data_IF_571365791907
#
_entry.id   IF_571365791907
#
_cell.length_a   1.000
_cell.length_b   1.000
_cell.length_c   1.000
_cell.angle_alpha   90.00
_cell.angle_beta   90.00
_cell.angle_gamma   90.00
#
_symmetry.space_group_name_H-M   'P 1'
#
loop_
_entity.id
_entity.type
_entity.pdbx_description
1 polymer ?
#
# COMPACT_ATOMS: atom_id res chain seq x y z
N UNK A 1 3.54 -6.39 0.79
CA UNK A 1 2.51 -6.45 -0.40
C UNK A 1 3.26 -7.42 -1.17
N UNK A 2 2.24 -8.47 -1.29
CA UNK A 2 2.33 -9.82 -2.06
C UNK A 2 2.53 -9.43 -3.86
N UNK A 3 1.65 -9.04 -4.25
CA UNK A 3 2.12 -8.58 -5.82
C UNK A 3 2.60 -8.50 -5.98
N UNK A 4 3.12 -7.41 -5.73
CA UNK A 4 4.85 -6.69 -5.62
C UNK A 4 5.91 -7.43 -6.03
N UNK A 5 5.88 -8.74 -5.05
CA UNK A 5 6.98 -9.32 -4.86
C UNK A 5 6.69 -10.62 -5.94
N UNK A 6 5.25 -11.35 -6.60
CA UNK A 6 5.29 -11.70 -7.93
C UNK A 6 5.57 -10.96 -9.35
N UNK A 7 5.40 -9.41 -9.15
CA UNK A 7 5.63 -8.67 -10.00
C UNK A 7 7.46 -8.42 -9.96
N UNK A 8 7.77 -8.45 -9.36
CA UNK A 8 9.71 -8.15 -9.36
C UNK A 8 10.08 -10.09 -9.90
N UNK A 9 9.75 -10.98 -9.27
CA UNK A 9 9.80 -11.96 -9.64
C UNK A 9 9.82 -12.65 -11.28
N UNK A 10 8.62 -12.06 -11.46
CA UNK A 10 8.65 -12.24 -13.19
C UNK A 10 9.63 -11.56 -13.46
N UNK A 11 9.59 -10.26 -13.96
CA UNK A 11 10.39 -9.17 -14.13
C UNK A 11 12.02 -9.87 -14.39
N UNK A 12 12.34 -10.92 -12.84
CA UNK A 12 13.80 -11.66 -12.98
C UNK A 12 13.41 -12.81 -13.62
N UNK A 13 12.76 -13.23 -13.58
CA UNK A 13 12.82 -14.29 -14.95
C UNK A 13 12.64 -14.08 -16.41
N UNK A 14 12.11 -13.07 -16.64
CA UNK A 14 12.15 -12.44 -18.12
C UNK A 14 13.34 -11.85 -18.33
N UNK A 15 14.49 -11.43 -17.74
CA UNK A 15 15.95 -11.21 -17.67
C UNK A 15 16.78 -12.27 -17.87
N UNK A 16 16.21 -13.08 -17.02
CA UNK A 16 16.95 -14.48 -17.45
C UNK A 16 16.63 -15.77 -18.31
N UNK A 17 15.23 -15.35 -19.12
CA UNK A 17 15.08 -15.34 -20.59
C UNK A 17 15.35 -14.78 -21.89
N UNK A 18 16.23 -13.57 -21.42
CA UNK A 18 17.18 -12.62 -22.51
C UNK A 18 16.28 -11.88 -22.97
N UNK A 19 15.09 -11.20 -22.33
CA UNK A 19 13.99 -10.59 -22.92
C UNK A 19 14.60 -9.11 -22.93
N UNK A 20 14.55 -7.92 -23.56
CA UNK A 20 15.49 -6.35 -23.77
C UNK A 20 15.15 -5.89 -21.76
N UNK A 21 15.67 -5.38 -21.66
CA UNK A 21 15.63 -4.52 -20.21
C UNK A 21 14.55 -3.14 -20.84
N UNK A 22 14.08 -2.73 -22.25
CA UNK A 22 13.13 -1.82 -22.19
C UNK A 22 11.31 -2.76 -22.18
N UNK A 23 11.52 -4.36 -22.24
CA UNK A 23 10.09 -4.60 -22.34
C UNK A 23 10.29 -5.29 -20.62
N UNK A 24 11.29 -5.34 -20.35
CA UNK A 24 11.42 -6.54 -18.78
C UNK A 24 10.50 -5.77 -17.81
N UNK A 25 9.75 -4.68 -17.62
CA UNK A 25 8.77 -3.95 -17.28
C UNK A 25 7.48 -4.17 -17.87
N UNK A 26 7.40 -4.54 -19.40
CA UNK A 26 5.99 -4.49 -20.23
C UNK A 26 5.31 -5.71 -19.81
N UNK A 27 4.32 -5.37 -19.21
CA UNK A 27 2.84 -6.29 -18.51
C UNK A 27 1.69 -5.78 -18.92
N UNK A 28 0.94 -6.95 -19.57
CA UNK A 28 -0.81 -6.66 -20.43
C UNK A 28 -1.54 -7.03 -19.18
N UNK A 29 -2.64 -5.89 -19.16
CA UNK A 29 -3.84 -6.05 -18.49
C UNK A 29 -4.29 -7.95 -18.18
N UNK A 30 -4.09 -8.78 -18.82
CA UNK A 30 -4.69 -10.14 -18.52
C UNK A 30 -3.41 -10.69 -17.76
N UNK A 31 -2.06 -10.35 -18.00
CA UNK A 31 -1.08 -11.06 -16.85
C UNK A 31 -1.53 -10.30 -15.43
N UNK A 32 -1.88 -8.72 -15.53
CA UNK A 32 -1.97 -7.78 -14.18
C UNK A 32 -2.45 -8.33 -13.77
N UNK A 33 -4.53 -9.00 -14.03
CA UNK A 33 -5.25 -9.42 -13.44
C UNK A 33 -4.34 -11.44 -12.97
N UNK A 34 -4.15 -12.02 -13.41
CA UNK A 34 -3.28 -13.05 -13.20
C UNK A 34 -2.56 -12.81 -11.92
N UNK A 35 -1.80 -11.99 -11.77
CA UNK A 35 -1.14 -11.35 -10.71
C UNK A 35 -1.60 -11.30 -9.77
N UNK A 36 -2.85 -10.38 -10.23
CA UNK A 36 -3.39 -9.67 -8.79
C UNK A 36 -4.18 -10.73 -8.38
N UNK A 37 -4.78 -12.18 -9.02
CA UNK A 37 -5.43 -13.32 -8.28
C UNK A 37 -4.43 -14.10 -8.18
N UNK A 38 -3.16 -14.26 -8.36
CA UNK A 38 -2.49 -15.70 -7.34
C UNK A 38 -2.14 -14.38 -6.02
N UNK A 39 -2.20 -13.34 -6.14
CA UNK A 39 -1.35 -12.45 -4.71
C UNK A 39 -2.62 -12.36 -3.87
N UNK A 40 -4.02 -12.82 -4.88
CA UNK A 40 -5.36 -12.83 -3.39
C UNK A 40 -5.42 -13.65 -3.29
N UNK A 41 -5.30 -15.35 -3.95
CA UNK A 41 -5.51 -16.43 -3.59
C UNK A 41 -4.37 -16.75 -2.48
N UNK A 42 -3.24 -16.38 -1.99
CA UNK A 42 -2.27 -16.57 -0.81
C UNK A 42 -2.81 -15.48 -0.04
N UNK A 43 -3.55 -14.48 0.25
CA UNK A 43 -4.18 -13.58 1.46
C UNK A 43 -5.23 -14.54 2.28
N UNK A 44 -4.61 -14.76 3.63
CA UNK A 44 -5.23 -15.65 4.19
C UNK A 44 -6.12 -14.90 5.01
N UNK A 45 -7.14 -15.14 6.17
CA UNK A 45 -8.20 -14.57 6.32
C UNK A 45 -7.22 -14.37 7.93
N UNK A 46 -5.70 -14.83 8.02
CA UNK A 46 -5.27 -13.93 9.26
C UNK A 46 -4.64 -12.69 8.81
N UNK A 47 -4.30 -12.46 7.57
CA UNK A 47 -3.88 -11.46 6.83
C UNK A 47 -4.50 -10.12 6.86
N UNK A 48 -6.06 -10.78 5.94
CA UNK A 48 -7.58 -9.84 6.59
C UNK A 48 -7.39 -9.37 7.93
N UNK A 49 -7.64 -10.20 9.02
CA UNK A 49 -8.18 -9.71 10.16
C UNK A 49 -6.89 -8.40 10.73
N UNK A 50 -5.49 -8.77 10.41
CA UNK A 50 -4.67 -8.15 10.40
C UNK A 50 -4.22 -6.71 9.89
N UNK A 51 -5.10 -6.58 8.51
CA UNK A 51 -5.43 -5.35 7.70
C UNK A 51 -6.59 -4.78 8.73
N UNK A 52 -7.45 -5.47 8.95
CA UNK A 52 -8.48 -4.59 9.70
C UNK A 52 -8.26 -4.50 10.71
N UNK A 53 -7.14 -5.13 11.85
CA UNK A 53 -7.04 -4.39 13.27
C UNK A 53 -6.07 -3.10 12.97
N UNK A 54 -5.41 -3.18 12.02
CA UNK A 54 -4.25 -2.16 11.89
C UNK A 54 -5.14 -1.06 11.17
N UNK A 55 -6.64 -1.06 10.16
CA UNK A 55 -7.36 -0.14 10.02
C UNK A 55 -8.10 0.26 11.37
N UNK A 56 -8.43 0.11 12.34
CA UNK A 56 -8.71 0.23 13.29
C UNK A 56 -10.23 -0.63 13.39
N UNK A 57 -10.91 -1.50 12.62
CA UNK A 57 -11.87 -1.79 12.33
C UNK A 57 -12.19 -2.77 13.34
N UNK A 58 -11.42 -3.83 13.34
CA UNK A 58 -11.41 -5.04 14.52
C UNK A 58 -10.73 -4.47 15.61
N UNK A 59 -11.69 -4.36 16.86
CA UNK A 59 -11.07 -4.10 18.53
C UNK A 59 -10.17 -5.37 18.61
N UNK A 60 -9.02 -5.01 19.48
CA UNK A 60 -8.44 -5.82 20.09
C UNK A 60 -9.21 -6.72 21.42
N UNK A 61 -9.53 -7.89 21.37
CA UNK A 61 -10.14 -8.58 22.58
C UNK A 61 -9.43 -8.03 23.75
N UNK A 62 -10.85 -7.58 24.33
CA UNK A 62 -11.03 -6.98 25.81
C UNK A 62 -11.23 -8.24 26.44
N UNK A 63 -10.28 -8.04 27.90
CA UNK A 63 -10.44 -9.00 29.14
C UNK A 63 -12.01 -8.57 29.70
N UNK A 64 -13.02 -8.81 30.59
CA UNK A 64 -13.76 -8.51 31.02
C UNK A 64 -13.54 -7.76 32.08
N UNK A 65 -12.61 -6.78 32.55
CA UNK A 65 -12.12 -5.50 33.26
C UNK A 65 -11.80 -4.54 31.71
N UNK A 66 -12.29 -4.45 31.15
CA UNK A 66 -11.91 -3.53 29.95
C UNK A 66 -10.32 -3.69 29.60
N UNK A 67 -9.68 -4.21 29.71
CA UNK A 67 -8.10 -4.54 29.29
C UNK A 67 -8.08 -5.10 28.16
N UNK A 68 -7.03 -5.09 27.19
CA UNK A 68 -6.28 -5.75 26.12
C UNK A 68 -6.00 -7.16 26.77
N UNK A 69 -6.64 -8.38 26.36
CA UNK A 69 -6.30 -9.42 26.32
C UNK A 69 -4.39 -10.34 26.02
N UNK A 70 -3.60 -9.74 27.05
CA UNK A 70 -2.06 -9.80 27.01
C UNK A 70 -2.17 -11.45 26.73
N UNK A 71 -3.17 -12.39 26.71
CA UNK A 71 -2.85 -13.61 26.65
C UNK A 71 -3.80 -14.54 25.31
N UNK A 72 -3.93 -13.84 24.54
CA UNK A 72 -4.64 -14.48 23.15
C UNK A 72 -3.21 -14.43 22.40
N UNK A 73 -3.33 -15.44 21.74
CA UNK A 73 -2.91 -16.14 20.11
C UNK A 73 -2.26 -14.99 19.25
N UNK A 74 -3.47 -14.10 19.34
CA UNK A 74 -3.51 -12.63 18.74
C UNK A 74 -2.87 -11.45 19.52
N UNK A 75 -2.15 -11.55 20.39
CA UNK A 75 -1.86 -10.69 20.67
C UNK A 75 -0.78 -9.94 20.02
N UNK A 76 -1.03 -8.99 19.86
CA UNK A 76 -0.10 -7.44 19.33
C UNK A 76 1.43 -7.60 19.61
N UNK A 77 1.81 -8.18 17.71
CA UNK A 77 3.54 -7.53 18.03
C UNK A 77 3.44 -5.99 18.70
N UNK A 78 3.96 -6.06 19.64
CA UNK A 78 3.96 -4.76 20.58
C UNK A 78 4.65 -3.79 19.29
N UNK A 79 3.87 -2.83 19.15
CA UNK A 79 4.34 -1.60 18.27
C UNK A 79 5.08 -1.17 18.97
N UNK A 80 6.39 -1.43 18.23
CA UNK A 80 7.81 -1.04 18.09
C UNK A 80 7.21 0.65 17.85
N UNK A 81 7.43 1.74 19.04
CA UNK A 81 7.65 2.97 19.00
C UNK A 81 8.14 3.29 17.89
N UNK A 82 7.52 4.51 17.28
CA UNK A 82 8.13 4.86 16.08
C UNK A 82 9.34 4.75 15.66
N UNK A 83 10.40 4.01 15.02
CA UNK A 83 11.60 3.28 15.02
C UNK A 83 12.28 4.97 15.09
N UNK A 84 13.68 4.44 16.85
CA UNK A 84 13.39 5.66 16.97
C UNK A 84 14.95 5.94 15.87
N UNK A 85 15.02 6.69 14.90
CA UNK A 85 15.57 7.46 14.56
C UNK A 85 16.61 5.98 13.93
N UNK A 86 16.06 5.54 13.05
CA UNK A 86 17.07 3.62 13.00
C UNK A 86 17.96 3.89 11.92
N UNK A 87 19.33 5.30 12.23
CA UNK A 87 20.46 4.86 11.78
C UNK A 87 21.31 4.32 12.44
N UNK A 88 20.94 3.35 13.24
CA UNK A 88 21.98 2.22 13.92
C UNK A 88 21.07 1.04 13.83
N UNK A 89 20.33 0.75 13.45
CA UNK A 89 19.67 -0.81 12.93
C UNK A 89 21.07 -1.46 12.05
N UNK A 90 21.72 -2.17 12.96
CA UNK A 90 23.04 -2.95 12.06
C UNK A 90 22.36 -3.86 10.80
N UNK A 91 20.98 -4.46 10.71
CA UNK A 91 20.48 -5.02 10.09
C UNK A 91 19.84 -4.04 8.42
N UNK A 92 19.78 -3.50 8.78
CA UNK A 92 19.36 -2.02 7.95
C UNK A 92 20.49 -1.30 7.21
N UNK A 93 21.96 -1.63 8.23
CA UNK A 93 22.97 -1.26 7.53
C UNK A 93 23.82 -1.90 6.24
N UNK A 94 23.44 -3.04 7.05
CA UNK A 94 24.31 -4.48 6.49
C UNK A 94 23.12 -4.43 4.82
N UNK A 95 21.90 -4.68 4.90
CA UNK A 95 21.40 -4.44 3.46
C UNK A 95 21.26 -3.07 2.77
N UNK A 96 21.77 -2.35 3.36
CA UNK A 96 22.17 -1.24 2.50
C UNK A 96 23.41 -1.69 1.92
N UNK A 97 24.57 -2.14 2.66
CA UNK A 97 25.77 -2.35 2.51
C UNK A 97 25.64 -3.30 1.06
N UNK A 98 24.72 -4.70 1.09
CA UNK A 98 24.47 -5.77 0.20
C UNK A 98 24.31 -4.98 -1.19
N UNK A 99 23.10 -4.25 -0.85
CA UNK A 99 22.31 -3.07 -1.80
C UNK A 99 23.43 -2.62 -2.68
N UNK A 100 24.30 -1.52 -2.31
CA UNK A 100 25.69 -0.82 -2.59
C UNK A 100 26.49 -1.66 -3.66
N UNK A 101 26.77 -3.13 -2.85
CA UNK A 101 27.36 -4.47 -3.57
C UNK A 101 27.07 -4.80 -4.87
N UNK A 102 25.57 -4.95 -4.77
CA UNK A 102 25.05 -5.51 -5.98
C UNK A 102 25.04 -4.10 -7.28
N UNK A 103 24.79 -3.04 -6.80
CA UNK A 103 24.93 -2.02 -8.11
C UNK A 103 26.53 -2.34 -8.52
N UNK A 104 27.38 -1.93 -7.73
CA UNK A 104 28.72 -1.92 -7.96
C UNK A 104 28.89 -3.69 -8.95
N UNK A 105 28.67 -4.15 -8.98
CA UNK A 105 28.59 -5.83 -9.90
C UNK A 105 27.67 -5.59 -10.95
N UNK A 106 26.34 -4.99 -10.95
CA UNK A 106 25.75 -4.95 -12.32
C UNK A 106 26.56 -3.75 -13.32
N UNK A 107 27.60 -2.17 -12.68
CA UNK A 107 27.90 -1.85 -13.27
C UNK A 107 29.25 -2.46 -14.16
N UNK A 108 29.86 -3.09 -12.80
CA UNK A 108 31.22 -4.12 -13.64
C UNK A 108 30.72 -5.29 -14.48
N UNK A 109 29.62 -5.57 -14.47
CA UNK A 109 29.31 -6.25 -15.53
C UNK A 109 28.77 -5.44 -16.73
N UNK A 110 27.98 -4.37 -16.67
CA UNK A 110 27.93 -3.43 -17.99
C UNK A 110 26.45 -3.52 -18.20
N UNK A 111 25.68 -4.35 -16.86
CA UNK A 111 23.82 -4.05 -17.34
C UNK A 111 23.45 -3.03 -16.47
N UNK A 112 24.30 -2.13 -15.85
CA UNK A 112 23.80 -0.94 -15.75
C UNK A 112 24.74 0.37 -16.00
N UNK A 113 24.05 1.53 -16.71
CA UNK A 113 25.28 2.31 -17.23
C UNK A 113 25.50 3.34 -15.67
N UNK A 114 26.98 3.67 -15.58
CA UNK A 114 27.40 4.69 -14.58
C UNK A 114 26.19 5.77 -14.61
N UNK A 115 26.40 6.56 -15.64
CA UNK A 115 25.42 7.83 -16.07
C UNK A 115 23.44 7.39 -15.51
N UNK A 116 22.90 6.15 -14.93
CA UNK A 116 21.53 5.58 -15.01
C UNK A 116 21.85 5.32 -13.99
N UNK A 117 22.73 4.99 -13.31
CA UNK A 117 23.27 4.33 -11.57
C UNK A 117 22.51 5.49 -10.61
N UNK A 118 21.51 5.17 -9.90
CA UNK A 118 20.93 6.04 -8.99
C UNK A 118 21.70 5.00 -7.53
N UNK A 119 22.14 6.06 -6.39
CA UNK A 119 22.74 5.39 -5.64
C UNK A 119 22.14 4.84 -4.94
N UNK A 120 22.48 3.58 -3.90
CA UNK A 120 21.49 2.51 -2.61
C UNK A 120 20.43 4.03 -1.82
N UNK A 121 20.88 5.05 -1.84
CA UNK A 121 20.27 6.06 -0.85
C UNK A 121 19.12 6.59 -1.63
N UNK A 122 19.35 6.93 -2.85
CA UNK A 122 18.59 7.84 -3.64
C UNK A 122 17.75 6.42 -4.16
N UNK A 123 18.10 5.29 -4.24
CA UNK A 123 16.54 4.35 -4.61
C UNK A 123 15.72 3.85 -3.42
N UNK A 124 16.75 4.23 -1.51
CA UNK A 124 15.33 3.53 -0.84
C UNK A 124 14.65 5.01 0.12
N UNK A 125 15.49 5.96 -0.95
CA UNK A 125 14.75 7.83 -0.32
C UNK A 125 14.36 8.39 -1.60
N UNK A 126 12.89 7.38 -1.86
CA UNK A 126 12.59 8.34 -3.11
C UNK A 126 11.39 9.60 -2.67
N UNK A 127 11.67 11.01 -2.62
CA UNK A 127 11.53 12.04 -2.10
C UNK A 127 9.60 12.15 -2.27
N UNK A 128 9.09 11.23 -3.59
CA UNK A 128 7.63 10.85 -3.60
C UNK A 128 6.95 9.63 -2.47
N UNK A 129 7.96 9.33 -2.36
CA UNK A 129 7.17 7.96 -1.60
C UNK A 129 7.06 8.80 0.07
N UNK A 130 8.19 9.73 0.44
CA UNK A 130 7.86 10.24 1.90
C UNK A 130 6.98 11.32 1.81
N UNK A 131 5.95 11.24 1.06
CA UNK A 131 4.66 11.70 2.04
C UNK A 131 4.10 10.66 2.86
N UNK A 132 4.79 11.01 4.43
CA UNK A 132 3.87 10.52 4.94
C UNK A 132 2.64 11.31 4.97
N UNK A 133 1.48 10.71 4.41
CA UNK A 133 0.03 11.10 4.26
C UNK A 133 -0.08 12.28 5.50
N UNK A 134 0.01 13.75 5.28
CA UNK A 134 -0.32 14.32 6.31
C UNK A 134 -1.63 14.06 7.05
N UNK A 135 -1.08 13.54 8.18
CA UNK A 135 -2.24 12.67 9.17
C UNK A 135 -3.42 14.14 9.16
N UNK A 136 -4.64 13.65 8.76
CA UNK A 136 -5.56 15.13 8.80
C UNK A 136 -6.19 14.75 10.03
N UNK A 137 -6.51 15.24 11.28
CA UNK A 137 -7.01 15.09 12.31
C UNK A 137 -8.70 15.07 11.94
N UNK A 138 -9.47 13.78 12.84
CA UNK A 138 -10.78 13.74 12.69
C UNK A 138 -11.43 14.97 12.62
N UNK A 139 -11.00 16.10 13.32
CA UNK A 139 -11.50 17.43 13.52
C UNK A 139 -11.56 18.06 11.90
N UNK A 140 -10.61 18.04 11.68
CA UNK A 140 -9.81 18.80 10.17
C UNK A 140 -10.96 18.43 8.86
N UNK A 141 -10.66 17.14 9.15
CA UNK A 141 -11.67 16.37 8.20
C UNK A 141 -12.91 16.90 8.19
N UNK A 142 -13.83 16.69 9.39
CA UNK A 142 -15.40 17.27 9.27
C UNK A 142 -15.36 18.40 9.29
N UNK A 143 -14.58 19.81 9.79
CA UNK A 143 -14.62 21.07 9.44
C UNK A 143 -14.20 21.21 7.64
N UNK A 144 -13.39 20.58 6.91
CA UNK A 144 -13.37 21.15 5.54
C UNK A 144 -14.71 20.34 4.78
N UNK A 145 -15.20 19.26 5.07
CA UNK A 145 -16.87 18.62 4.82
C UNK A 145 -17.36 19.41 5.17
N UNK A 146 -17.81 20.23 6.23
CA UNK A 146 -18.86 21.09 6.43
C UNK A 146 -18.56 22.52 5.75
N UNK A 147 -17.52 22.82 5.41
CA UNK A 147 -17.33 24.05 4.68
C UNK A 147 -17.56 23.66 3.02
N UNK A 148 -16.99 22.71 2.30
CA UNK A 148 -17.62 22.60 1.19
C UNK A 148 -19.12 22.01 1.28
N UNK A 149 -19.69 21.49 2.02
CA UNK A 149 -21.57 21.38 2.08
C UNK A 149 -21.85 22.70 2.10
N UNK A 150 -21.78 23.66 2.78
CA UNK A 150 -21.80 25.40 2.38
C UNK A 150 -21.68 25.99 1.34
N UNK A 151 -20.75 25.46 0.54
CA UNK A 151 -20.43 26.33 -0.87
C UNK A 151 -21.21 25.65 -1.89
N UNK A 152 -22.26 23.94 -1.55
CA UNK A 152 -22.94 23.44 -3.07
C UNK A 152 -24.13 23.52 -2.60
N UNK A 153 -24.93 24.38 -1.61
CA UNK A 153 -25.71 24.61 -1.00
C UNK A 153 -26.37 25.59 -1.87
N UNK A 154 -25.28 26.70 -1.69
CA UNK A 154 -25.63 27.94 -3.05
C UNK A 154 -26.03 28.03 -4.26
N UNK A 155 -26.00 26.82 -5.05
CA UNK A 155 -25.97 26.21 -6.63
C UNK A 155 -27.28 25.45 -6.82
N UNK A 156 -28.16 25.15 -5.96
CA UNK A 156 -29.69 24.99 -6.56
C UNK A 156 -30.54 25.89 -6.57
N UNK A 157 -30.45 26.70 -7.48
CA UNK A 157 -31.70 27.94 -8.15
C UNK A 157 -32.54 26.37 -8.85
N UNK A 158 -33.84 26.95 -7.62
CA UNK A 158 -35.42 25.79 -8.39
C UNK A 158 -35.58 26.05 -9.80
N UNK A 159 -35.99 24.41 -10.43
CA UNK A 159 -36.75 24.65 -11.85
C UNK A 159 -37.82 23.16 -11.00
N UNK A 160 -38.84 23.90 -11.36
CA UNK A 160 -40.09 23.81 -11.18
C UNK A 160 -40.00 22.32 -11.18
N UNK A 161 -41.03 21.33 -10.40
CA UNK A 161 -41.88 20.44 -10.46
C UNK A 161 -42.28 19.91 -11.95
N UNK A 162 -41.80 18.31 -11.88
CA UNK A 162 -42.75 17.65 -12.70
C UNK A 162 -42.60 15.91 -12.41
N UNK A 163 -43.61 15.57 -11.01
CA UNK A 163 -43.60 14.31 -10.78
C UNK A 163 -43.71 13.11 -11.86
N UNK A 164 -42.10 12.39 -11.81
CA UNK A 164 -42.50 11.32 -12.56
C UNK A 164 -41.95 9.53 -11.35
N UNK A 165 -42.34 9.06 -10.65
CA UNK A 165 -41.88 8.15 -9.80
C UNK A 165 -41.45 7.12 -10.33
N UNK A 166 -40.49 6.69 -10.21
CA UNK A 166 -39.82 5.32 -11.01
C UNK A 166 -40.53 4.32 -10.06
N UNK A 167 -41.35 3.67 -10.60
CA UNK A 167 -41.50 2.24 -9.94
C UNK A 167 -40.57 0.92 -10.28
N UNK A 168 -40.42 0.92 -8.41
CA UNK A 168 -39.15 -0.31 -8.41
C UNK A 168 -39.68 -1.71 -8.78
N UNK A 169 -38.33 -2.44 -9.73
CA UNK A 169 -39.28 -3.86 -10.15
C UNK A 169 -39.24 -4.85 -8.73
N UNK A 170 -40.58 -5.24 -8.83
CA UNK A 170 -40.42 -6.28 -7.93
C UNK A 170 -39.76 -7.86 -8.52
N UNK A 171 -38.93 -8.27 -7.83
CA UNK A 171 -38.42 -9.61 -7.87
C UNK A 171 -39.28 -10.37 -6.66
N UNK A 172 -40.04 -11.61 -7.84
CA UNK A 172 -40.47 -12.45 -7.22
C UNK A 172 -39.58 -13.70 -6.78
N UNK A 173 -39.51 -14.33 -5.90
CA UNK A 173 -38.63 -15.80 -4.59
C UNK A 173 -38.84 -16.73 -6.12
#
# INVERSE_FOLDING_TARGET
MRYRRLFCERAILQQMMGVAASDLYEINVLQIMGLAQEAWDEVDRTTIQNCWRRAGILSLPRNANGEVWEGSPDTIIPYEPEPPLMDDDEGIQNAMSDLRDALDQLELNGALAPLDALTAEELVNVPEEQTGGERWSDDEIVEQVRAEMQEEDGVIQMADEDDDEPECPVWSD
#
